data_IF_711722950633
#
_entry.id   IF_711722950633
#
_cell.length_a   1.000
_cell.length_b   1.000
_cell.length_c   1.000
_cell.angle_alpha   90.00
_cell.angle_beta   90.00
_cell.angle_gamma   90.00
#
_symmetry.space_group_name_H-M   'P 1'
#
loop_
_entity.id
_entity.type
_entity.pdbx_description
1 polymer ?
#
# COMPACT_ATOMS: atom_id res chain seq x y z
N UNK A 1 -4.05 12.52 3.16
CA UNK A 1 -3.83 11.39 3.56
C UNK A 1 -4.61 10.54 4.40
N UNK A 2 -4.33 9.03 4.21
CA UNK A 2 -5.42 8.23 5.19
C UNK A 2 -4.33 7.47 6.26
N UNK A 3 -4.98 7.29 7.39
CA UNK A 3 -4.34 6.39 8.47
C UNK A 3 -5.35 5.37 8.37
N UNK A 4 -4.43 3.89 8.12
CA UNK A 4 -4.91 3.13 8.80
C UNK A 4 -4.21 2.37 10.35
N UNK A 5 -4.99 2.50 11.17
CA UNK A 5 -4.54 1.82 12.21
C UNK A 5 -4.02 0.19 12.70
N UNK A 6 -4.37 -0.57 11.44
CA UNK A 6 -4.16 -2.05 11.40
C UNK A 6 -3.86 -2.08 10.32
N UNK A 7 -2.88 -3.35 9.66
CA UNK A 7 -2.64 -3.55 8.07
C UNK A 7 -3.96 -4.36 8.07
N UNK A 8 -4.89 -4.06 6.99
CA UNK A 8 -5.44 -5.11 5.93
C UNK A 8 -5.22 -4.81 4.73
N UNK A 9 -4.67 -5.43 3.87
CA UNK A 9 -4.37 -5.64 2.49
C UNK A 9 -5.38 -5.08 1.42
N UNK A 10 -6.56 -6.01 1.44
CA UNK A 10 -7.59 -5.50 0.61
C UNK A 10 -8.38 -3.79 0.82
N UNK A 11 -8.16 -3.27 2.38
CA UNK A 11 -8.83 -2.16 2.54
C UNK A 11 -7.54 -0.88 1.76
N UNK A 12 -6.71 -1.19 2.52
CA UNK A 12 -5.26 -0.73 2.04
C UNK A 12 -5.44 -0.05 0.30
N UNK A 13 -5.52 -1.30 -0.45
CA UNK A 13 -5.34 -2.11 -2.04
C UNK A 13 -6.29 -1.26 -2.73
N UNK A 14 -7.92 -1.39 -2.00
CA UNK A 14 -9.03 -0.14 -2.50
C UNK A 14 -9.06 0.79 -1.93
N UNK A 15 -8.16 1.79 -1.24
CA UNK A 15 -8.10 3.19 -1.19
C UNK A 15 -6.75 3.47 -2.31
N UNK A 16 -5.85 2.60 -2.24
CA UNK A 16 -4.77 3.49 -2.77
C UNK A 16 -5.44 2.98 -4.60
N UNK A 17 -6.47 2.21 -5.19
CA UNK A 17 -6.96 1.92 -6.42
C UNK A 17 -7.57 3.18 -6.81
N UNK A 18 -8.64 3.90 -5.66
CA UNK A 18 -9.23 4.58 -5.63
C UNK A 18 -8.40 6.12 -6.29
N UNK A 19 -7.37 6.24 -5.96
CA UNK A 19 -6.48 7.60 -6.49
C UNK A 19 -5.27 6.92 -6.95
N UNK A 20 -4.77 8.13 -8.03
CA UNK A 20 -3.88 7.93 -8.79
C UNK A 20 -2.37 7.75 -7.98
N UNK A 21 -2.31 8.87 -7.17
CA UNK A 21 -0.92 8.83 -6.57
C UNK A 21 -1.16 9.16 -5.07
N UNK A 22 0.00 9.61 -4.16
CA UNK A 22 -0.49 10.20 -2.69
C UNK A 22 0.50 9.56 -1.43
N UNK A 23 0.40 9.44 -0.53
CA UNK A 23 0.56 8.76 0.69
C UNK A 23 -0.45 7.78 1.25
N UNK A 24 -0.24 7.25 2.48
CA UNK A 24 -1.04 6.74 3.29
C UNK A 24 -0.26 6.18 4.44
N UNK A 25 -0.45 6.20 5.72
CA UNK A 25 -0.03 5.53 6.97
C UNK A 25 -0.60 4.51 7.59
N UNK A 26 0.41 3.46 7.45
CA UNK A 26 -0.17 2.19 8.25
C UNK A 26 0.63 1.90 9.73
N UNK A 27 -0.02 2.14 10.58
CA UNK A 27 0.73 1.74 12.05
C UNK A 27 1.49 0.54 11.86
N UNK A 28 2.79 0.40 12.68
CA UNK A 28 3.55 -0.91 12.19
C UNK A 28 4.30 -0.65 10.65
N UNK A 29 4.01 -0.04 10.08
CA UNK A 29 4.54 0.10 8.99
C UNK A 29 5.21 1.92 8.43
N UNK A 30 4.16 2.41 8.98
CA UNK A 30 5.20 3.76 8.78
C UNK A 30 4.36 4.37 7.68
N UNK A 31 4.85 5.55 7.07
CA UNK A 31 4.66 5.87 6.01
C UNK A 31 4.74 5.53 4.41
N UNK A 32 3.47 5.47 3.47
CA UNK A 32 3.80 4.58 2.21
C UNK A 32 3.45 5.41 1.48
N UNK A 33 4.14 5.79 -0.24
CA UNK A 33 3.87 6.15 -0.72
C UNK A 33 3.06 5.27 -2.20
N UNK A 34 2.26 6.06 -2.81
CA UNK A 34 1.54 4.91 -4.25
C UNK A 34 1.41 6.30 -5.25
N UNK A 35 2.03 5.73 -6.45
CA UNK A 35 1.94 6.17 -7.69
C UNK A 35 1.18 5.43 -8.88
N UNK A 36 0.82 5.86 -9.69
CA UNK A 36 -0.44 5.15 -10.89
C UNK A 36 -1.01 3.82 -9.97
N UNK A 37 -1.95 3.92 -8.86
CA UNK A 37 -2.28 3.35 -8.45
C UNK A 37 -1.97 2.01 -7.74
N UNK A 38 -0.17 1.73 -7.39
CA UNK A 38 0.50 0.97 -6.83
C UNK A 38 1.15 1.30 -5.66
N UNK A 39 1.78 0.33 -4.43
CA UNK A 39 2.66 1.21 -3.40
C UNK A 39 3.86 1.28 -4.14
N UNK A 40 4.68 2.60 -3.75
CA UNK A 40 5.91 2.70 -4.03
C UNK A 40 6.34 1.84 -3.29
N UNK A 41 7.49 0.62 -3.68
CA UNK A 41 8.45 0.23 -2.85
C UNK A 41 9.73 1.13 -2.30
N UNK A 42 9.64 1.39 -1.06
CA UNK A 42 10.95 2.26 -0.43
C UNK A 42 12.45 1.34 -0.58
N UNK A 43 13.38 2.51 -0.53
CA UNK A 43 14.61 1.50 -1.61
C UNK A 43 15.48 0.73 0.02
N UNK A 44 15.34 1.43 1.32
CA UNK A 44 16.02 1.09 2.31
C UNK A 44 14.47 0.39 3.19
N UNK A 45 13.52 -0.79 2.27
CA UNK A 45 12.67 -1.07 3.41
C UNK A 45 13.10 -2.40 3.53
N UNK A 46 13.10 -2.54 5.22
CA UNK A 46 13.54 -4.42 5.45
C UNK A 46 12.59 -5.59 5.17
N UNK A 47 12.60 -6.59 5.21
CA UNK A 47 11.89 -7.33 4.68
C UNK A 47 10.50 -7.95 4.99
N UNK A 48 10.30 -7.44 5.99
CA UNK A 48 8.89 -7.41 6.04
C UNK A 48 7.79 -5.93 5.31
N UNK A 49 8.13 -4.92 5.37
CA UNK A 49 7.91 -4.08 4.42
C UNK A 49 7.53 -4.29 3.18
N UNK A 50 8.59 -4.98 2.66
CA UNK A 50 8.63 -5.18 1.64
C UNK A 50 7.44 -6.46 1.29
N UNK A 51 7.33 -7.44 2.02
CA UNK A 51 6.24 -8.52 2.06
C UNK A 51 5.23 -8.06 1.95
N UNK A 52 5.00 -6.85 2.71
CA UNK A 52 3.16 -6.20 3.00
C UNK A 52 3.28 -5.63 2.10
N UNK A 53 3.79 -4.75 1.31
CA UNK A 53 3.90 -4.34 0.37
C UNK A 53 3.58 -4.86 -0.71
N UNK A 54 3.75 -6.02 -1.35
CA UNK A 54 3.57 -7.01 -2.46
C UNK A 54 2.58 -7.70 -1.81
N UNK A 55 2.11 -7.80 -1.21
CA UNK A 55 0.39 -8.26 -0.36
C UNK A 55 -0.38 -7.53 -1.15
N UNK A 56 -0.15 -6.06 -0.77
CA UNK A 56 -1.50 -4.86 -1.13
C UNK A 56 -1.22 -4.75 -2.59
N UNK A 57 0.02 -4.64 -3.66
CA UNK A 57 0.06 -4.49 -4.77
C UNK A 57 -0.34 -6.06 -5.67
N UNK A 58 -0.54 -6.97 -4.76
CA UNK A 58 -1.11 -8.01 -5.73
C UNK A 58 -2.49 -7.98 -5.46
N UNK A 59 -3.35 -7.56 -4.26
CA UNK A 59 -4.39 -7.40 -4.23
C UNK A 59 -5.04 -5.94 -5.23
N UNK A 60 -4.14 -4.84 -5.52
CA UNK A 60 -4.41 -4.07 -6.06
C UNK A 60 -5.05 -4.64 -7.94
N UNK A 61 -4.00 -5.32 -7.81
CA UNK A 61 -3.82 -6.29 -9.47
C UNK A 61 -5.24 -6.83 -9.79
N UNK A 62 -5.31 -7.44 -8.42
CA UNK A 62 -6.95 -8.46 -8.27
C UNK A 62 -7.84 -7.59 -8.75
N UNK A 63 -7.89 -6.37 -8.70
CA UNK A 63 -8.88 -5.36 -8.44
C UNK A 63 -9.02 -4.68 -10.02
N UNK A 64 -8.09 -5.36 -10.71
CA UNK A 64 -7.79 -4.85 -12.39
C UNK A 64 -7.98 -5.64 -13.62
N UNK A 65 -8.74 -6.96 -13.08
CA UNK A 65 -9.31 -7.43 -13.65
C UNK A 65 -10.96 -7.06 -14.06
#
# INVERSE_FOLDING_TARGET
MRSFKQFNSLRIARYVKSFFRGTLYVTGLGLLEFQQGMLVMPSNAGNNVKMRISEVNREIKRFAV
#
